data_IF_790013501363
#
_entry.id   IF_790013501363
#
_cell.length_a   1.000
_cell.length_b   1.000
_cell.length_c   1.000
_cell.angle_alpha   90.00
_cell.angle_beta   90.00
_cell.angle_gamma   90.00
#
_symmetry.space_group_name_H-M   'P 1'
#
loop_
_entity.id
_entity.type
_entity.pdbx_description
1 polymer ?
#
# COMPACT_ATOMS: atom_id res chain seq x y z
N UNK A 1 -11.04 7.59 -7.63
CA UNK A 1 -11.42 6.40 -6.98
C UNK A 1 -11.53 6.80 -5.65
N UNK A 2 -12.62 6.41 -4.64
CA UNK A 2 -12.41 6.76 -3.01
C UNK A 2 -11.85 6.32 -2.59
N UNK A 3 -12.18 6.23 -0.67
CA UNK A 3 -11.62 5.33 0.16
C UNK A 3 -12.10 4.52 0.07
N UNK A 4 -13.69 4.39 0.10
CA UNK A 4 -14.16 2.72 0.05
C UNK A 4 -13.94 2.16 -1.16
N UNK A 5 -13.81 2.47 -2.38
CA UNK A 5 -13.86 1.59 -3.67
C UNK A 5 -12.15 0.83 -3.27
N UNK A 6 -11.22 1.74 -2.92
CA UNK A 6 -9.69 1.66 -2.60
C UNK A 6 -9.73 0.68 -1.23
N UNK A 7 -10.55 0.59 -0.48
CA UNK A 7 -10.85 -0.22 0.37
C UNK A 7 -11.35 -1.83 0.30
N UNK A 8 -12.21 -1.35 -0.70
CA UNK A 8 -12.75 -2.65 -1.00
C UNK A 8 -12.30 -3.52 -1.79
N UNK A 9 -10.96 -2.65 -2.88
CA UNK A 9 -10.14 -3.51 -3.47
C UNK A 9 -8.81 -4.17 -3.01
N UNK A 10 -8.26 -3.68 -2.36
CA UNK A 10 -7.64 -4.00 -0.63
C UNK A 10 -7.94 -5.53 0.15
N UNK A 11 -9.22 -5.34 0.04
CA UNK A 11 -9.90 -6.16 0.90
C UNK A 11 -10.48 -7.44 -0.03
N UNK A 12 -10.17 -7.42 -0.98
CA UNK A 12 -10.62 -8.54 -2.10
C UNK A 12 -9.88 -9.29 -2.36
N UNK A 13 -8.34 -9.57 -1.74
CA UNK A 13 -7.00 -10.07 -1.90
C UNK A 13 -7.59 -11.46 -1.02
N UNK A 14 -7.22 -12.60 -1.06
CA UNK A 14 -6.92 -13.57 -0.35
C UNK A 14 -5.76 -13.45 0.89
N UNK A 15 -6.76 -13.58 1.75
CA UNK A 15 -6.55 -13.65 3.59
C UNK A 15 -5.82 -11.95 4.35
N UNK A 16 -6.24 -11.38 3.33
CA UNK A 16 -6.34 -9.55 3.83
C UNK A 16 -6.75 -9.45 5.13
N UNK A 17 -6.80 -8.60 5.97
CA UNK A 17 -7.28 -7.89 6.96
C UNK A 17 -6.83 -6.74 7.11
N UNK A 18 -8.08 -5.71 7.91
CA UNK A 18 -6.80 -4.34 7.80
C UNK A 18 -7.06 -3.91 9.65
N UNK A 19 -6.24 -3.27 9.94
CA UNK A 19 -5.99 -2.92 11.13
C UNK A 19 -5.77 -0.99 10.93
N UNK A 20 -5.83 0.03 11.74
CA UNK A 20 -5.59 0.90 12.73
C UNK A 20 -4.77 1.01 13.42
N UNK A 21 -3.27 0.98 12.96
CA UNK A 21 -2.52 0.50 13.99
C UNK A 21 -1.92 1.48 15.12
N UNK A 22 -2.47 2.89 14.84
CA UNK A 22 -1.66 4.30 15.67
C UNK A 22 -2.53 4.47 16.03
N UNK A 23 -3.74 4.83 17.61
CA UNK A 23 -4.79 5.03 17.66
C UNK A 23 -4.33 5.65 18.47
N UNK A 24 -3.34 5.82 19.36
CA UNK A 24 -2.98 6.27 20.49
C UNK A 24 -1.70 7.16 20.48
N UNK A 25 -0.96 7.70 19.13
CA UNK A 25 -0.28 8.40 18.95
C UNK A 25 -0.06 10.14 18.77
N UNK A 26 0.51 10.91 19.25
CA UNK A 26 0.49 11.81 19.26
C UNK A 26 0.00 12.90 17.59
N UNK A 27 0.24 12.62 16.45
CA UNK A 27 0.36 12.64 15.15
C UNK A 27 -0.84 12.20 14.74
N UNK A 28 -1.75 13.12 14.12
CA UNK A 28 -3.64 13.19 14.04
C UNK A 28 -3.29 12.74 12.38
N UNK A 29 -2.40 12.66 11.77
CA UNK A 29 -2.19 12.29 10.44
C UNK A 29 -1.71 10.64 10.74
N UNK A 30 -0.99 9.88 11.76
CA UNK A 30 -0.36 8.61 11.54
C UNK A 30 -2.18 7.78 12.55
N UNK A 31 -2.83 8.81 13.52
CA UNK A 31 -4.21 8.32 13.96
C UNK A 31 -4.73 7.85 12.64
N UNK A 32 -5.14 7.96 11.93
CA UNK A 32 -6.11 7.89 10.89
C UNK A 32 -5.42 6.82 9.70
N UNK A 33 -4.10 6.40 9.97
CA UNK A 33 -3.71 5.55 8.98
C UNK A 33 -4.34 4.22 8.91
N UNK A 34 -4.61 3.51 8.34
CA UNK A 34 -5.46 2.43 7.83
C UNK A 34 -4.57 1.47 7.44
N UNK A 35 -3.86 0.77 7.87
CA UNK A 35 -3.16 -0.74 7.42
C UNK A 35 -3.97 -1.66 6.10
N UNK A 36 -3.10 -2.61 5.66
CA UNK A 36 -3.91 -3.43 5.12
C UNK A 36 -2.53 -4.85 5.10
N UNK A 37 -3.01 -6.02 5.63
CA UNK A 37 -2.43 -6.94 5.83
C UNK A 37 -2.06 -8.45 5.01
N UNK A 38 -1.51 -8.93 5.31
CA UNK A 38 -1.43 -10.39 4.77
C UNK A 38 -0.52 -11.20 5.36
N UNK A 39 -1.27 -12.62 6.11
CA UNK A 39 -0.57 -12.63 7.46
C UNK A 39 0.01 -11.66 8.43
N UNK A 40 1.11 -11.65 8.84
CA UNK A 40 1.56 -10.27 9.65
C UNK A 40 1.96 -9.18 9.35
N UNK A 41 2.00 -8.95 7.91
CA UNK A 41 2.96 -8.37 7.13
C UNK A 41 1.79 -7.36 6.69
N UNK A 42 2.18 -5.79 6.25
CA UNK A 42 1.96 -4.72 5.96
C UNK A 42 1.98 -5.17 4.32
N UNK A 43 1.13 -4.80 3.46
CA UNK A 43 1.51 -4.50 1.65
C UNK A 43 0.91 -3.13 1.02
N UNK A 44 0.24 -2.63 2.10
CA UNK A 44 -0.77 -1.35 1.71
C UNK A 44 -0.96 -0.40 2.93
N UNK A 45 -0.67 1.00 2.93
CA UNK A 45 -1.35 2.04 3.75
C UNK A 45 -1.97 3.09 3.39
N UNK A 46 -2.78 3.77 4.07
CA UNK A 46 -3.67 5.19 3.34
C UNK A 46 -4.25 5.80 4.70
N UNK A 47 -4.00 7.25 4.40
CA UNK A 47 -4.83 7.90 5.53
C UNK A 47 -5.99 8.03 5.00
N UNK A 48 -7.07 7.71 5.81
CA UNK A 48 -8.98 7.16 5.50
C UNK A 48 -9.32 8.82 5.31
N UNK A 49 -8.82 9.57 6.12
CA UNK A 49 -9.69 10.91 6.16
C UNK A 49 -8.91 11.92 4.91
N UNK A 50 -7.77 11.91 4.75
CA UNK A 50 -7.12 12.97 3.57
C UNK A 50 -7.26 12.04 2.71
N UNK A 51 -7.06 10.84 2.39
CA UNK A 51 -6.84 9.95 1.17
C UNK A 51 -6.18 10.57 -0.23
N UNK A 52 -4.63 10.99 0.56
CA UNK A 52 -3.70 11.85 -0.62
C UNK A 52 -3.10 10.52 -1.30
N UNK A 53 -2.32 9.88 -0.51
CA UNK A 53 -1.52 8.77 -1.35
C UNK A 53 -1.96 7.45 -0.74
N UNK A 54 -1.19 6.20 -1.25
CA UNK A 54 -1.33 5.28 -0.44
C UNK A 54 0.40 4.59 -0.88
N UNK A 55 0.75 4.01 0.30
CA UNK A 55 2.54 3.36 0.28
C UNK A 55 2.19 1.97 -0.06
N UNK A 56 3.14 1.45 -0.58
CA UNK A 56 2.87 -0.15 -0.81
C UNK A 56 4.23 -0.44 -1.39
N UNK A 57 4.48 -1.57 -1.04
CA UNK A 57 5.85 -2.28 -1.45
C UNK A 57 6.20 -2.38 -3.15
N UNK A 58 7.14 -2.31 -3.54
CA UNK A 58 7.76 -1.93 -4.67
C UNK A 58 9.51 -2.68 -4.29
N UNK A 59 8.88 -3.43 -5.80
CA UNK A 59 10.56 -4.31 -6.23
C UNK A 59 11.52 -2.72 -6.65
N UNK A 60 13.01 -2.67 -6.40
CA UNK A 60 13.87 -1.44 -6.57
C UNK A 60 13.68 -1.25 -7.57
N UNK A 61 14.12 -2.60 -8.48
CA UNK A 61 14.56 -2.12 -10.37
C UNK A 61 13.23 -1.11 -10.79
N UNK A 62 11.91 -1.54 -10.31
CA UNK A 62 11.03 -0.84 -11.05
C UNK A 62 10.82 0.51 -9.89
N UNK A 63 10.87 1.07 -8.71
CA UNK A 63 10.44 2.38 -8.44
C UNK A 63 11.27 3.35 -9.14
N UNK A 64 12.68 3.49 -9.49
CA UNK A 64 12.97 4.62 -10.24
C UNK A 64 12.27 4.97 -11.27
N UNK A 65 11.99 3.85 -12.01
CA UNK A 65 11.30 3.68 -13.62
C UNK A 65 9.58 4.48 -13.18
N UNK A 66 8.82 3.84 -12.05
CA UNK A 66 7.74 4.53 -12.02
C UNK A 66 7.71 5.94 -11.66
N UNK A 67 8.76 6.51 -10.95
CA UNK A 67 9.01 7.74 -10.47
C UNK A 67 9.35 8.39 -11.62
N UNK A 68 10.15 8.00 -12.82
CA UNK A 68 10.44 9.00 -13.61
C UNK A 68 9.11 8.97 -14.90
N UNK A 69 8.30 7.72 -14.45
CA UNK A 69 7.36 7.82 -15.57
C UNK A 69 6.00 9.17 -15.05
N UNK A 70 6.21 8.76 -13.50
CA UNK A 70 4.69 9.42 -12.64
C UNK A 70 4.91 10.46 -11.99
N UNK A 71 4.98 11.92 -12.05
CA UNK A 71 5.19 12.61 -10.77
C UNK A 71 4.32 12.63 -9.46
N UNK A 72 3.23 11.65 -9.65
CA UNK A 72 2.57 11.05 -8.75
C UNK A 72 2.97 9.57 -7.59
N UNK A 73 4.63 9.13 -8.24
CA UNK A 73 4.85 8.21 -7.21
C UNK A 73 6.08 9.03 -7.05
N UNK A 74 6.41 8.74 -5.41
CA UNK A 74 7.31 9.46 -5.11
C UNK A 74 7.91 8.59 -3.89
N UNK A 75 9.06 8.58 -3.36
CA UNK A 75 9.91 7.45 -2.05
C UNK A 75 8.52 7.49 -1.68
N UNK A 76 8.91 6.21 -0.77
CA UNK A 76 7.81 5.72 0.15
C UNK A 76 7.90 6.37 1.41
N UNK A 77 8.05 7.37 1.75
CA UNK A 77 8.41 8.14 2.90
C UNK A 77 6.83 7.50 4.30
N UNK A 78 7.00 7.63 5.55
CA UNK A 78 8.59 7.21 6.44
C UNK A 78 9.14 5.77 6.32
N UNK A 79 8.63 4.83 5.14
CA UNK A 79 9.28 3.41 5.21
C UNK A 79 10.61 3.63 4.41
N UNK A 80 10.78 2.13 4.57
CA UNK A 80 12.53 1.68 3.91
C UNK A 80 11.94 2.53 2.41
N UNK A 81 12.75 3.44 2.05
CA UNK A 81 12.57 4.15 0.50
C UNK A 81 13.02 3.00 -1.09
N UNK A 82 13.83 2.32 -0.57
CA UNK A 82 14.19 0.98 -1.24
C UNK A 82 13.04 0.04 -1.61
N UNK A 83 12.04 -0.24 -1.01
CA UNK A 83 11.23 -1.31 -1.20
C UNK A 83 9.87 -0.50 -1.21
N UNK A 84 9.83 0.36 -0.47
CA UNK A 84 8.21 1.43 -0.60
C UNK A 84 8.08 2.62 -1.80
N UNK A 85 6.76 2.65 -2.22
CA UNK A 85 6.47 3.58 -3.01
C UNK A 85 5.29 4.58 -2.52
N UNK A 86 5.40 6.06 -2.47
CA UNK A 86 3.71 6.37 -2.15
C UNK A 86 3.48 7.18 -3.67
N UNK A 87 2.31 6.60 -3.76
CA UNK A 87 1.53 6.78 -5.10
C UNK A 87 -0.08 7.62 -4.89
N UNK A 88 0.08 8.43 -5.11
CA UNK A 88 -0.48 9.92 -5.16
C UNK A 88 -2.28 9.45 -5.92
N UNK A 89 -2.90 10.06 -4.99
CA UNK A 89 -4.49 9.78 -5.60
C UNK A 89 -4.82 11.00 -6.74
N UNK A 90 -5.39 11.23 -7.34
CA UNK A 90 -5.92 12.56 -8.35
C UNK A 90 -4.88 12.94 -8.61
N UNK A 91 -3.85 12.34 -9.46
CA UNK A 91 -2.42 13.15 -9.76
C UNK A 91 -2.58 12.24 -11.48
N UNK A 92 -1.19 12.01 -11.84
CA UNK A 92 -1.49 11.63 -13.08
C UNK A 92 -1.39 9.97 -12.94
N UNK A 93 -1.09 9.50 -11.96
CA UNK A 93 -0.95 7.38 -11.84
C UNK A 93 -2.63 7.20 -12.78
N UNK A 94 -2.96 7.02 -13.28
CA UNK A 94 -4.46 6.64 -13.80
C UNK A 94 -5.19 5.46 -12.56
N UNK A 95 -6.44 5.17 -12.10
CA UNK A 95 -6.55 4.41 -10.76
C UNK A 95 -6.25 2.76 -11.38
N UNK A 96 -6.46 2.45 -12.66
CA UNK A 96 -6.25 1.28 -13.66
C UNK A 96 -4.52 0.81 -12.67
N UNK A 97 -3.64 1.83 -13.05
CA UNK A 97 -2.36 1.72 -12.68
C UNK A 97 -2.12 1.38 -11.15
N UNK A 98 -3.19 2.16 -10.74
CA UNK A 98 -2.93 2.71 -9.13
C UNK A 98 -3.24 0.78 -8.17
N UNK A 99 -4.44 0.32 -9.07
CA UNK A 99 -4.87 -0.78 -8.57
C UNK A 99 -3.77 -2.38 -8.86
N UNK A 100 -3.46 -2.11 -10.17
CA UNK A 100 -2.52 -3.26 -10.67
C UNK A 100 -0.65 -2.97 -9.53
N UNK A 101 -0.64 -1.92 -9.20
CA UNK A 101 0.87 -1.39 -8.51
C UNK A 101 0.18 -1.70 -6.83
N UNK A 102 -0.78 -1.72 -6.66
CA UNK A 102 -1.60 -2.63 -5.10
C UNK A 102 -1.45 -3.96 -5.54
N UNK A 103 -1.80 -4.40 -6.44
CA UNK A 103 -2.12 -5.79 -6.74
C UNK A 103 -0.34 -6.56 -6.40
N UNK A 104 0.68 -6.35 -7.15
CA UNK A 104 2.28 -6.50 -7.14
C UNK A 104 2.36 -6.19 -5.77
N UNK A 105 2.27 -5.28 -5.00
CA UNK A 105 2.95 -5.27 -3.68
C UNK A 105 2.32 -6.49 -2.53
N UNK A 106 1.10 -7.10 -2.28
CA UNK A 106 0.33 -7.99 -2.38
C UNK A 106 1.00 -8.93 -2.56
N UNK A 107 1.76 -9.37 -4.07
CA UNK A 107 2.49 -10.43 -4.44
C UNK A 107 3.31 -10.55 -3.92
N UNK A 108 4.22 -9.30 -3.90
CA UNK A 108 5.60 -9.32 -3.57
C UNK A 108 5.09 -9.89 -2.18
N UNK A 109 4.75 -9.44 -1.16
CA UNK A 109 4.62 -9.78 0.44
C UNK A 109 3.96 -11.40 0.16
N UNK A 110 3.38 -11.82 0.00
CA UNK A 110 2.98 -13.47 -0.35
C UNK A 110 4.25 -14.16 -1.01
N UNK A 111 4.96 -13.52 -1.78
CA UNK A 111 6.04 -14.14 -1.84
C UNK A 111 7.03 -14.52 -1.17
N UNK A 112 7.10 -13.62 0.17
CA UNK A 112 8.25 -13.52 1.20
C UNK A 112 7.75 -14.10 2.44
N UNK A 113 6.37 -14.59 2.06
CA UNK A 113 5.55 -15.25 3.29
C UNK A 113 6.16 -16.98 3.41
N UNK A 114 6.47 -17.45 4.25
CA UNK A 114 6.90 -18.84 4.62
C UNK A 114 5.53 -20.08 3.89
N UNK A 115 5.98 -21.02 3.77
CA UNK A 115 5.20 -22.25 2.96
C UNK A 115 3.71 -22.13 3.97
N UNK A 116 4.01 -22.60 5.25
CA UNK A 116 2.75 -22.66 6.38
C UNK A 116 1.90 -21.32 6.13
N UNK A 117 2.59 -20.34 6.30
CA UNK A 117 1.98 -18.97 6.31
C UNK A 117 0.99 -18.90 5.14
N UNK A 118 1.67 -18.93 3.65
CA UNK A 118 0.46 -19.04 2.09
C UNK A 118 -0.39 -20.21 2.74
N UNK A 119 -0.08 -21.37 2.81
CA UNK A 119 -1.23 -22.50 3.13
C UNK A 119 -2.35 -21.94 4.17
N UNK A 120 -1.96 -20.59 5.14
CA UNK A 120 -3.19 -20.24 5.71
C UNK A 120 -4.11 -19.15 5.14
N UNK A 121 -3.72 -18.93 4.12
CA UNK A 121 -4.57 -17.81 3.33
C UNK A 121 -5.66 -18.08 2.69
#
# INVERSE_FOLDING_TARGET
MNIEEFREYCLSFKGVHEKMPFPNVPDKYSRDVLCFYVADKWFCFVNIEIFDFCCIKCNPDESGELQTEYTGIRPGWPMNKKYWISVYFNQDVPDEKIKELVSNSYDIVVKSLTKKEREML
#
